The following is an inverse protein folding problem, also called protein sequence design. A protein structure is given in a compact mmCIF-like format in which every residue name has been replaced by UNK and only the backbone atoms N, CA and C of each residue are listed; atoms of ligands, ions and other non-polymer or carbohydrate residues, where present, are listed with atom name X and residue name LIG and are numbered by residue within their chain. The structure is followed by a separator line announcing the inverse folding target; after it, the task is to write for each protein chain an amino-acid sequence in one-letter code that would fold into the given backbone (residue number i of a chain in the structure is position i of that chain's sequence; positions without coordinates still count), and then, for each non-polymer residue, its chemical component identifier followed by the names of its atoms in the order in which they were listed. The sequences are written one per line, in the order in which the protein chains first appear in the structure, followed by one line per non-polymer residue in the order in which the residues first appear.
data_IF_515001631699
#
_entry.id   IF_515001631699
#
_cell.length_a   1.000
_cell.length_b   1.000
_cell.length_c   1.000
_cell.angle_alpha   90.00
_cell.angle_beta   90.00
_cell.angle_gamma   90.00
#
_symmetry.space_group_name_H-M   'P 1'
#
loop_
_entity.id
_entity.type
_entity.pdbx_description
1 polymer ?
#
# COMPACT_ATOMS: atom_id res chain seq x y z
N UNK A 1 33.56 25.09 -2.46
CA UNK A 1 32.99 24.14 -3.57
C UNK A 1 33.15 22.34 -2.38
N UNK A 2 31.45 22.29 -2.37
CA UNK A 2 31.94 20.73 -1.80
C UNK A 2 32.67 19.69 -2.26
N UNK A 3 33.25 18.75 -1.18
CA UNK A 3 34.24 17.93 -1.49
C UNK A 3 33.45 17.18 -2.66
N UNK A 4 34.20 15.83 -2.97
CA UNK A 4 33.25 14.64 -3.69
C UNK A 4 31.89 13.96 -2.58
N UNK A 5 32.47 14.09 -1.60
CA UNK A 5 31.68 13.50 -0.65
C UNK A 5 30.58 14.25 -0.57
N UNK A 6 30.60 15.46 -0.10
CA UNK A 6 29.03 16.54 0.25
C UNK A 6 28.38 16.46 -0.99
N UNK A 7 28.87 16.45 -2.46
CA UNK A 7 28.52 16.69 -3.16
C UNK A 7 27.52 15.42 -3.51
N UNK A 8 28.01 14.25 -3.55
CA UNK A 8 27.43 12.67 -3.51
C UNK A 8 26.26 12.47 -2.69
N UNK A 9 26.39 12.98 -0.92
CA UNK A 9 25.21 13.09 -0.74
C UNK A 9 24.24 13.98 -0.43
N UNK A 10 24.68 15.30 -1.15
CA UNK A 10 23.72 16.41 -1.80
C UNK A 10 22.72 15.67 -2.71
N UNK A 11 22.96 15.22 -4.09
CA UNK A 11 22.93 14.60 -5.10
C UNK A 11 21.70 13.80 -5.16
N UNK A 12 22.23 12.82 -4.11
CA UNK A 12 21.37 11.71 -3.80
C UNK A 12 20.66 11.85 -2.52
N UNK A 13 20.02 12.83 -2.01
CA UNK A 13 19.22 13.23 -0.74
C UNK A 13 20.14 12.75 0.49
N UNK A 14 21.09 12.17 0.75
CA UNK A 14 21.89 10.91 1.51
C UNK A 14 22.12 12.04 2.43
N UNK A 15 21.33 12.88 2.62
CA UNK A 15 22.32 14.10 3.88
C UNK A 15 22.60 13.26 5.29
N UNK A 16 21.68 12.28 5.76
CA UNK A 16 21.66 11.65 7.07
C UNK A 16 22.02 10.09 7.08
N UNK A 17 23.35 9.76 6.33
CA UNK A 17 23.80 8.35 6.13
C UNK A 17 24.30 8.03 7.84
N UNK A 18 24.02 8.93 8.85
CA UNK A 18 24.16 8.11 10.33
C UNK A 18 23.41 6.85 10.81
N UNK A 19 21.75 7.68 10.15
CA UNK A 19 20.75 7.01 9.53
C UNK A 19 20.40 5.87 8.45
N UNK A 20 20.73 5.09 8.72
CA UNK A 20 20.88 4.02 7.81
C UNK A 20 19.01 3.65 7.35
N UNK A 21 18.22 4.01 7.69
CA UNK A 21 16.52 4.32 7.80
C UNK A 21 16.09 5.16 6.39
N UNK A 22 16.80 6.46 7.31
CA UNK A 22 16.20 7.59 6.73
C UNK A 22 17.04 8.01 5.13
N UNK A 23 17.69 7.40 5.21
CA UNK A 23 19.29 7.12 4.14
C UNK A 23 18.24 6.30 2.98
N UNK A 24 18.13 5.27 3.43
CA UNK A 24 16.83 4.19 2.31
C UNK A 24 16.18 5.51 2.23
N UNK A 25 15.06 6.14 2.47
CA UNK A 25 14.23 6.58 2.12
C UNK A 25 14.64 7.79 1.62
N UNK A 26 15.71 8.72 1.38
CA UNK A 26 16.07 9.26 0.33
C UNK A 26 16.34 9.25 -0.66
N UNK A 27 17.12 7.73 -0.67
CA UNK A 27 17.60 7.41 -2.14
C UNK A 27 16.13 6.77 -2.66
N UNK A 28 15.53 6.58 -2.38
CA UNK A 28 13.86 6.57 -3.37
C UNK A 28 13.81 5.09 -2.83
N UNK A 29 15.08 3.89 -2.44
CA UNK A 29 14.81 2.68 -1.66
C UNK A 29 13.24 2.49 -0.41
N UNK A 30 12.48 3.37 -0.91
CA UNK A 30 11.57 3.45 0.05
C UNK A 30 10.58 1.68 0.18
N UNK A 31 10.84 1.73 1.47
CA UNK A 31 10.88 0.18 1.85
C UNK A 31 9.60 -0.26 1.21
N UNK A 32 9.77 -1.22 0.57
CA UNK A 32 8.59 -1.97 0.17
C UNK A 32 8.17 -3.52 1.02
N UNK A 33 8.40 -3.08 2.27
CA UNK A 33 8.05 -3.49 3.52
C UNK A 33 6.60 -4.22 3.75
N UNK A 34 6.40 -5.60 4.11
CA UNK A 34 5.17 -5.39 4.44
C UNK A 34 4.76 -4.90 5.82
N UNK A 35 3.87 -3.83 5.64
CA UNK A 35 3.48 -3.15 7.18
C UNK A 35 2.12 -3.83 7.60
N UNK A 36 1.88 -3.75 9.09
CA UNK A 36 0.43 -4.37 9.83
C UNK A 36 0.17 -2.97 9.88
N UNK A 37 -1.60 -3.01 9.82
CA UNK A 37 -2.45 -2.47 10.49
C UNK A 37 -3.60 -3.09 10.01
N UNK A 38 -3.93 -2.48 11.89
CA UNK A 38 -5.30 -2.94 12.79
C UNK A 38 -5.96 -2.18 12.62
N UNK A 39 -6.18 -0.98 12.28
CA UNK A 39 -6.91 0.27 11.72
C UNK A 39 -7.43 0.93 10.78
N UNK A 40 -8.05 2.29 10.49
CA UNK A 40 -8.17 2.80 9.69
C UNK A 40 -6.88 3.27 9.03
N UNK A 41 -6.38 3.43 7.33
CA UNK A 41 -5.46 3.92 6.91
C UNK A 41 -5.66 4.40 5.72
N UNK A 42 -4.94 5.41 5.43
CA UNK A 42 -4.60 6.04 3.87
C UNK A 42 -3.39 5.61 3.01
N UNK A 43 -3.60 5.03 2.31
CA UNK A 43 -2.34 3.96 1.16
C UNK A 43 -1.73 4.91 0.43
N UNK A 44 -0.30 4.74 0.37
CA UNK A 44 0.36 5.89 -0.30
C UNK A 44 0.61 4.52 -1.26
N UNK A 45 0.76 4.80 -3.05
CA UNK A 45 0.99 4.21 -3.95
C UNK A 45 2.25 3.26 -3.68
N UNK A 46 2.30 1.98 -3.98
CA UNK A 46 3.49 1.00 -3.36
C UNK A 46 3.22 0.50 -2.33
N UNK A 47 2.55 0.77 -1.37
CA UNK A 47 2.09 0.02 -0.18
C UNK A 47 2.02 -1.43 -0.34
N UNK A 48 1.89 -2.11 0.49
CA UNK A 48 2.09 -3.21 1.40
C UNK A 48 1.48 -3.41 2.32
N UNK A 49 0.36 -3.86 2.34
CA UNK A 49 -0.79 -4.07 3.75
C UNK A 49 -0.95 -5.50 4.23
N UNK A 50 -0.27 -5.72 5.71
CA UNK A 50 -1.35 -6.57 6.29
C UNK A 50 -2.08 -6.51 7.09
N UNK A 51 -3.77 -6.29 6.42
CA UNK A 51 -4.61 -5.90 7.33
C UNK A 51 -4.93 -6.39 8.29
N UNK A 52 -5.04 -6.97 9.36
CA UNK A 52 -4.91 -7.58 10.32
C UNK A 52 -7.02 -7.04 11.33
N UNK A 53 -7.41 -7.75 10.71
CA UNK A 53 -9.31 -7.14 11.19
C UNK A 53 -9.57 -8.40 12.44
N UNK A 54 -8.24 -9.15 13.04
CA UNK A 54 -8.67 -9.86 14.15
C UNK A 54 -9.56 -8.79 15.39
N UNK A 55 -9.21 -7.85 15.49
CA UNK A 55 -9.80 -7.20 16.59
C UNK A 55 -10.92 -6.24 16.41
N UNK A 56 -11.52 -6.00 14.90
CA UNK A 56 -12.57 -5.34 14.38
C UNK A 56 -12.44 -5.26 12.60
N UNK A 57 -13.36 -4.97 12.06
CA UNK A 57 -13.26 -4.80 10.50
C UNK A 57 -13.58 -3.47 10.44
N UNK A 58 -12.18 -2.84 9.58
CA UNK A 58 -12.18 -1.62 9.59
C UNK A 58 -11.76 -1.15 7.77
N UNK A 59 -11.92 0.24 7.16
CA UNK A 59 -11.62 0.61 5.98
C UNK A 59 -10.58 1.26 5.67
N UNK A 60 -9.72 0.54 4.38
CA UNK A 60 -8.43 1.55 3.87
C UNK A 60 -8.79 2.32 3.08
N UNK A 61 -8.23 3.29 2.98
CA UNK A 61 -8.71 4.35 1.75
C UNK A 61 -7.44 3.82 0.63
N UNK A 62 -7.50 4.07 -0.23
CA UNK A 62 -6.48 3.92 -1.81
C UNK A 62 -5.94 5.33 -2.09
N UNK A 63 -4.74 5.33 -2.53
CA UNK A 63 -4.17 6.59 -2.72
C UNK A 63 -5.16 7.88 -3.43
N UNK A 64 -4.94 8.86 -3.11
CA UNK A 64 -5.51 10.06 -3.87
C UNK A 64 -4.88 10.27 -5.39
N UNK A 65 -3.52 10.26 -4.83
CA UNK A 65 -2.67 10.51 -6.15
C UNK A 65 -2.42 8.55 -7.07
N UNK A 66 -3.24 9.12 -8.25
CA UNK A 66 -3.12 7.68 -8.76
C UNK A 66 -3.15 8.05 -10.32
N UNK A 67 -1.30 7.71 -10.49
CA UNK A 67 -0.93 7.55 -11.88
C UNK A 67 -1.09 6.00 -12.16
N UNK A 68 -1.44 5.93 -13.73
CA UNK A 68 -1.49 4.89 -14.20
C UNK A 68 -0.42 3.91 -13.78
N UNK A 69 -1.21 2.67 -13.10
CA UNK A 69 -0.38 1.50 -12.75
C UNK A 69 0.05 1.80 -11.55
N UNK A 70 -0.57 2.67 -10.83
CA UNK A 70 -0.38 2.74 -8.83
C UNK A 70 -0.89 1.26 -8.30
N UNK A 71 -0.16 0.57 -7.38
CA UNK A 71 -0.58 -0.09 -7.08
C UNK A 71 -0.48 0.01 -5.29
N UNK A 72 -1.11 -0.94 -4.58
CA UNK A 72 -1.19 -1.60 -3.52
C UNK A 72 -1.87 -2.85 -3.77
N UNK A 73 -0.58 -3.48 -2.39
CA UNK A 73 -0.82 -4.92 -1.78
C UNK A 73 -1.50 -4.85 -0.60
N UNK A 74 -2.50 -6.06 -0.62
CA UNK A 74 -2.95 -6.58 0.39
C UNK A 74 -2.70 -8.17 0.62
N UNK A 75 -3.11 -8.21 2.37
CA UNK A 75 -3.21 -9.57 2.63
C UNK A 75 -3.68 -9.74 3.92
N UNK A 76 -4.34 -10.78 4.37
CA UNK A 76 -5.10 -10.84 5.40
C UNK A 76 -3.92 -11.91 6.63
N UNK A 77 -3.32 -11.04 7.41
CA UNK A 77 -2.57 -12.06 8.10
C UNK A 77 -3.13 -12.81 9.33
N UNK A 78 -4.14 -13.15 9.58
CA UNK A 78 -4.86 -13.72 10.64
C UNK A 78 -5.91 -14.43 10.35
N UNK A 79 -6.31 -14.66 9.08
CA UNK A 79 -7.30 -15.17 8.41
C UNK A 79 -8.98 -15.35 8.87
N UNK A 80 -8.79 -13.18 9.11
CA UNK A 80 -10.46 -13.14 9.90
C UNK A 80 -11.26 -12.46 8.95
N UNK A 81 -10.82 -12.11 7.72
CA UNK A 81 -11.59 -11.41 6.71
C UNK A 81 -13.18 -11.88 6.29
N UNK A 82 -13.34 -13.20 6.75
CA UNK A 82 -14.58 -14.21 6.10
C UNK A 82 -15.30 -13.84 7.87
N UNK A 83 -15.23 -13.29 8.70
CA UNK A 83 -15.84 -13.09 10.27
C UNK A 83 -15.65 -11.58 10.35
N UNK A 84 -14.52 -10.59 10.26
CA UNK A 84 -14.32 -9.20 9.91
C UNK A 84 -13.91 -8.40 9.11
N UNK A 85 -14.75 -8.26 7.63
CA UNK A 85 -14.12 -7.49 6.44
C UNK A 85 -13.27 -6.75 6.28
N UNK A 86 -12.61 -6.69 5.77
CA UNK A 86 -11.18 -5.42 5.39
C UNK A 86 -12.63 -5.05 3.85
N UNK A 87 -12.88 -3.41 4.34
CA UNK A 87 -13.08 -2.64 3.49
C UNK A 87 -11.92 -1.96 2.83
N UNK A 88 -11.99 -1.87 1.60
CA UNK A 88 -11.55 -0.61 0.54
C UNK A 88 -11.71 0.50 -0.15
N UNK A 89 -11.80 1.50 -0.12
CA UNK A 89 -12.06 3.00 -0.53
C UNK A 89 -11.28 2.82 -1.33
N UNK A 90 -12.17 3.48 -2.72
CA UNK A 90 -11.72 3.57 -3.92
C UNK A 90 -10.78 4.84 -3.88
N UNK A 91 -11.15 5.97 -3.02
CA UNK A 91 -10.73 7.50 -3.32
C UNK A 91 -11.39 8.29 -4.10
N UNK A 92 -12.48 8.02 -4.28
CA UNK A 92 -13.12 8.79 -5.27
C UNK A 92 -12.84 8.51 -6.46
N UNK A 93 -12.27 7.17 -7.10
CA UNK A 93 -12.45 6.65 -8.17
C UNK A 93 -13.36 4.94 -7.87
N UNK A 94 -14.10 4.43 -8.98
CA UNK A 94 -14.15 2.79 -8.60
C UNK A 94 -12.99 2.03 -8.53
N UNK A 95 -13.71 0.86 -7.68
CA UNK A 95 -12.64 -0.45 -7.21
C UNK A 95 -13.58 -1.89 -7.92
N UNK A 96 -13.26 -2.26 -8.75
CA UNK A 96 -13.85 -3.55 -9.25
C UNK A 96 -15.75 -3.23 -9.78
N UNK A 97 -15.54 -1.90 -10.15
CA UNK A 97 -17.33 -1.42 -10.58
C UNK A 97 -17.80 -0.65 -9.24
N UNK A 98 -17.27 -0.49 -8.33
CA UNK A 98 -17.85 0.14 -7.17
C UNK A 98 -17.50 0.80 -6.51
N UNK A 99 -18.04 2.09 -5.41
CA UNK A 99 -16.90 3.12 -5.17
C UNK A 99 -16.22 2.28 -3.58
N UNK A 100 -16.20 0.96 -3.39
CA UNK A 100 -15.45 0.44 -2.07
C UNK A 100 -15.31 -0.76 -2.75
N UNK A 101 -14.28 -2.28 -2.26
CA UNK A 101 -14.10 -3.38 -2.55
C UNK A 101 -14.05 -3.95 -1.16
N UNK A 102 -15.23 -5.36 -0.60
CA UNK A 102 -14.86 -5.48 0.23
C UNK A 102 -14.18 -7.10 0.18
N UNK A 103 -13.05 -7.56 1.17
CA UNK A 103 -12.30 -8.28 0.91
C UNK A 103 -12.71 -9.09 2.50
N UNK A 104 -13.35 -10.29 1.83
CA UNK A 104 -14.25 -11.52 2.67
C UNK A 104 -14.06 -12.74 2.85
N UNK A 105 -12.65 -12.85 2.61
CA UNK A 105 -12.31 -14.39 1.97
C UNK A 105 -10.66 -14.62 3.15
N UNK A 106 -11.32 -15.14 4.12
CA UNK A 106 -9.89 -15.74 5.25
C UNK A 106 -8.93 -16.48 4.36
N UNK A 107 -7.47 -15.53 5.23
CA UNK A 107 -6.00 -15.72 4.17
C UNK A 107 -5.73 -15.25 2.80
N UNK A 108 -7.13 -13.61 2.21
CA UNK A 108 -7.14 -13.86 0.88
C UNK A 108 -5.62 -12.82 1.16
N UNK A 109 -5.28 -12.61 -0.15
CA UNK A 109 -4.38 -11.92 -0.72
C UNK A 109 -4.44 -11.04 -1.87
N UNK A 110 -4.30 -10.07 -2.19
CA UNK A 110 -5.13 -9.37 -3.84
C UNK A 110 -4.12 -7.95 -3.96
N UNK A 111 -4.14 -7.62 -5.15
CA UNK A 111 -3.50 -6.46 -5.36
C UNK A 111 -4.43 -5.50 -6.08
N UNK A 112 -4.38 -3.79 -5.65
CA UNK A 112 -5.48 -2.78 -6.31
C UNK A 112 -4.43 -2.38 -7.38
N UNK A 113 -4.77 -2.10 -8.66
CA UNK A 113 -4.08 -1.47 -9.45
C UNK A 113 -4.35 -0.59 -10.25
N UNK A 114 -4.09 0.68 -10.38
CA UNK A 114 -5.48 1.96 -10.94
C UNK A 114 -4.72 1.60 -12.73
N UNK A 115 -6.16 1.51 -13.31
CA UNK A 115 -5.96 2.01 -14.50
C UNK A 115 -6.81 3.35 -14.89
N UNK A 116 -5.61 3.84 -15.57
CA UNK A 116 -5.86 5.78 -15.65
C UNK A 116 -7.26 5.84 -16.71
N UNK A 117 -7.06 4.88 -17.78
CA UNK A 117 -7.99 5.37 -18.62
C UNK A 117 -9.30 5.00 -18.35
N UNK A 118 -9.26 4.25 -17.50
CA UNK A 118 -10.69 3.82 -16.48
C UNK A 118 -11.48 4.17 -15.75
N UNK A 119 -10.20 4.68 -15.03
CA UNK A 119 -10.43 5.59 -13.70
C UNK A 119 -10.69 5.05 -12.93
N UNK A 120 -10.18 3.97 -12.84
CA UNK A 120 -10.42 2.44 -11.77
C UNK A 120 -9.89 1.71 -11.38
N UNK A 121 -9.79 1.29 -10.07
CA UNK A 121 -9.08 0.08 -9.30
C UNK A 121 -9.60 -1.05 -10.09
N UNK A 122 -8.33 -1.95 -10.06
CA UNK A 122 -8.63 -3.23 -10.66
C UNK A 122 -7.79 -4.15 -9.67
N UNK A 123 -8.85 -5.33 -8.91
CA UNK A 123 -8.51 -6.17 -7.68
C UNK A 123 -8.26 -6.55 -8.83
N UNK A 124 -6.94 -7.42 -8.38
CA UNK A 124 -6.35 -8.57 -9.03
C UNK A 124 -5.66 -9.60 -8.27
N UNK A 125 -5.59 -11.23 -8.87
CA UNK A 125 -5.20 -12.04 -7.98
C UNK A 125 -5.74 -12.32 -6.40
N UNK A 126 -7.32 -12.06 -6.45
CA UNK A 126 -7.86 -12.51 -5.46
C UNK A 126 -8.20 -13.85 -5.19
N UNK A 127 -7.57 -14.36 -4.08
CA UNK A 127 -7.97 -15.48 -2.93
C UNK A 127 -7.18 -16.06 -1.91
N UNK A 128 -7.58 -16.90 -1.76
CA UNK A 128 -7.13 -17.22 0.00
C UNK A 128 -5.59 -18.66 -0.23
N UNK A 129 -5.16 -18.22 0.94
CA UNK A 129 -4.18 -18.81 1.02
C UNK A 129 -4.50 -20.37 1.65
N UNK A 130 -3.83 -21.49 0.83
CA UNK A 130 -4.75 -23.07 0.93
C UNK A 130 -3.58 -23.32 2.07
#
# INVERSE_FOLDING_TARGET
MLDANGALMAANGLSDLPDPAAARVNVGAADRAWQDKAGAYTASAGDRIKADTGAAAFTITLPASRPDGAEVWFMDPGANWATNNLTVSGNGANIAGAATFTADLDGGYFIAIFDATADEWQVRMYGGAV
#
